data_IF_136323266105
#
_entry.id   IF_136323266105
#
_cell.length_a   1.000
_cell.length_b   1.000
_cell.length_c   1.000
_cell.angle_alpha   90.00
_cell.angle_beta   90.00
_cell.angle_gamma   90.00
#
_symmetry.space_group_name_H-M   'P 1'
#
loop_
_entity.id
_entity.type
_entity.pdbx_description
1 polymer ?
#
# COMPACT_ATOMS: atom_id res chain seq x y z
N UNK A 1 -17.64 -8.36 -8.67
CA UNK A 1 -18.53 -8.27 -8.09
C UNK A 1 -18.30 -7.36 -6.91
N UNK A 2 -18.56 -6.27 -6.54
CA UNK A 2 -18.47 -5.81 -4.44
C UNK A 2 -19.65 -6.31 -3.42
N UNK A 3 -19.33 -6.63 -2.58
CA UNK A 3 -19.36 -7.03 -1.62
C UNK A 3 -19.43 -5.21 -0.61
N UNK A 4 -20.84 -5.17 0.06
CA UNK A 4 -21.36 -3.98 0.69
C UNK A 4 -20.69 -4.34 1.94
N UNK A 5 -19.59 -4.02 2.38
CA UNK A 5 -18.97 -3.93 3.77
C UNK A 5 -18.77 -2.80 4.78
N UNK A 6 -20.03 -1.73 4.42
CA UNK A 6 -20.08 -0.64 5.03
C UNK A 6 -21.28 -0.63 6.03
N UNK A 7 -22.86 -1.09 5.03
CA UNK A 7 -23.21 -1.26 5.72
C UNK A 7 -24.14 -2.51 7.24
N UNK A 8 -24.57 -2.08 8.18
CA UNK A 8 -24.34 -3.21 9.34
C UNK A 8 -25.48 -4.01 9.32
N UNK A 9 -26.72 -3.87 8.14
CA UNK A 9 -27.35 -5.28 7.45
C UNK A 9 -26.60 -6.28 6.71
N UNK A 10 -25.54 -5.93 5.94
CA UNK A 10 -24.81 -6.44 4.93
C UNK A 10 -23.57 -6.99 5.41
N UNK A 11 -22.51 -6.09 6.63
CA UNK A 11 -20.99 -6.51 6.21
C UNK A 11 -21.15 -8.13 7.20
N UNK A 12 -22.10 -8.21 7.36
CA UNK A 12 -21.96 -9.64 7.92
C UNK A 12 -21.69 -10.83 7.35
N UNK A 13 -22.79 -10.82 6.41
CA UNK A 13 -22.79 -11.92 5.42
C UNK A 13 -21.87 -11.40 4.13
N UNK A 14 -21.25 -10.19 4.52
CA UNK A 14 -20.70 -9.95 2.95
C UNK A 14 -19.06 -10.39 3.49
N UNK A 15 -18.52 -10.11 5.08
CA UNK A 15 -17.26 -10.59 5.36
C UNK A 15 -17.57 -12.24 5.62
N UNK A 16 -18.83 -13.23 5.96
CA UNK A 16 -18.40 -14.45 5.93
C UNK A 16 -18.80 -15.12 4.53
N UNK A 17 -19.08 -14.62 3.45
CA UNK A 17 -18.52 -14.47 2.06
C UNK A 17 -17.13 -14.54 1.38
N UNK A 18 -16.83 -13.40 2.11
CA UNK A 18 -15.65 -13.10 1.48
C UNK A 18 -14.29 -14.18 2.18
N UNK A 19 -14.45 -14.55 3.43
CA UNK A 19 -14.09 -15.35 4.12
C UNK A 19 -13.68 -17.24 3.31
N UNK A 20 -15.18 -17.34 2.79
CA UNK A 20 -15.12 -19.03 2.71
C UNK A 20 -14.78 -18.20 0.92
N UNK A 21 -14.65 -17.81 0.40
CA UNK A 21 -13.60 -17.32 -0.91
C UNK A 21 -12.76 -17.43 -0.63
N UNK A 22 -12.05 -16.82 0.25
CA UNK A 22 -10.32 -16.90 0.63
C UNK A 22 -9.73 -18.50 0.93
N UNK A 23 -10.93 -19.18 2.26
CA UNK A 23 -10.82 -20.25 2.43
C UNK A 23 -10.69 -21.86 1.23
N UNK A 24 -11.41 -21.07 0.00
CA UNK A 24 -11.31 -21.95 -0.85
C UNK A 24 -10.21 -21.92 -2.18
N UNK A 25 -9.48 -20.85 -1.84
CA UNK A 25 -8.52 -20.55 -2.26
C UNK A 25 -8.81 -19.71 -3.30
N UNK A 26 -9.50 -19.02 -3.35
CA UNK A 26 -10.02 -17.54 -4.52
C UNK A 26 -9.50 -16.49 -3.73
N UNK A 27 -9.08 -15.14 -4.58
CA UNK A 27 -8.93 -14.08 -4.51
C UNK A 27 -9.88 -13.28 -4.12
N UNK A 28 -9.96 -12.05 -2.73
CA UNK A 28 -10.74 -11.61 -2.47
C UNK A 28 -10.44 -10.10 -2.36
N UNK A 29 -9.92 -9.09 -2.98
CA UNK A 29 -9.81 -7.58 -2.92
C UNK A 29 -10.50 -7.41 -1.18
N UNK A 30 -9.39 -6.67 -0.88
CA UNK A 30 -10.50 -6.01 0.96
C UNK A 30 -9.40 -4.79 1.12
N UNK A 31 -10.59 -3.79 1.96
CA UNK A 31 -9.89 -2.43 2.27
C UNK A 31 -8.68 -2.48 3.82
N UNK A 32 -8.33 -1.83 3.51
CA UNK A 32 -7.10 -1.16 4.64
C UNK A 32 -7.51 0.18 4.45
N UNK A 33 -6.69 0.55 5.45
CA UNK A 33 -6.33 2.17 6.36
C UNK A 33 -5.65 2.64 4.98
N UNK A 34 -4.89 1.81 4.66
CA UNK A 34 -3.73 2.33 3.57
C UNK A 34 -3.94 2.18 2.41
N UNK A 35 -4.25 1.26 1.57
CA UNK A 35 -4.51 0.78 0.24
C UNK A 35 -5.67 -0.65 0.37
N UNK A 36 -5.87 -0.91 -0.90
CA UNK A 36 -6.89 -2.45 -0.97
C UNK A 36 -6.42 -2.90 -0.77
N UNK A 37 -5.92 -4.16 -0.77
CA UNK A 37 -5.49 -4.81 -0.91
C UNK A 37 -5.53 -6.64 -2.06
N UNK A 38 -4.81 -7.01 -2.50
CA UNK A 38 -5.64 -8.59 -3.07
C UNK A 38 -5.15 -9.40 -1.99
N UNK A 39 -6.34 -10.22 -1.65
CA UNK A 39 -5.75 -11.41 -1.05
C UNK A 39 -6.26 -12.55 -1.18
N UNK A 40 -5.15 -13.40 -0.42
CA UNK A 40 -5.20 -15.39 -0.73
C UNK A 40 -4.96 -15.45 0.51
N UNK A 41 -5.40 -16.88 0.76
CA UNK A 41 -4.90 -17.71 1.99
C UNK A 41 -3.11 -17.32 2.00
N UNK A 42 -2.43 -17.11 2.73
CA UNK A 42 -1.14 -17.05 2.95
C UNK A 42 -0.30 -18.34 2.97
N UNK A 43 -1.18 -19.44 3.72
CA UNK A 43 -0.35 -20.55 3.70
C UNK A 43 -0.80 -21.52 2.76
N UNK A 44 -1.45 -21.06 1.56
CA UNK A 44 -1.21 -22.26 0.07
C UNK A 44 -0.67 -21.63 -0.99
N UNK A 45 -0.29 -22.38 -1.48
CA UNK A 45 0.91 -21.71 -2.72
C UNK A 45 0.54 -21.84 -3.70
N UNK A 46 -0.73 -22.31 -4.17
CA UNK A 46 -2.08 -22.39 -5.03
C UNK A 46 -2.75 -21.18 -5.07
N UNK A 47 -3.04 -20.55 -4.08
CA UNK A 47 -4.29 -19.43 -3.93
C UNK A 47 -3.09 -17.82 -3.65
N UNK A 48 -2.25 -18.40 -3.50
CA UNK A 48 -0.74 -16.98 -4.02
C UNK A 48 -0.39 -16.93 -4.90
N UNK A 49 -0.36 -17.91 -5.44
CA UNK A 49 -0.04 -17.91 -7.32
C UNK A 49 -1.22 -17.39 -7.68
N UNK A 50 -2.46 -17.19 -7.43
CA UNK A 50 -3.54 -16.81 -7.86
C UNK A 50 -3.34 -14.98 -8.16
N UNK A 51 -2.57 -14.48 -6.90
CA UNK A 51 -2.14 -13.31 -7.04
C UNK A 51 -0.94 -12.82 -8.00
N UNK A 52 -0.02 -13.59 -7.73
CA UNK A 52 0.72 -13.45 -8.99
C UNK A 52 0.35 -13.23 -10.92
N UNK A 53 -0.42 -14.41 -11.04
CA UNK A 53 -1.08 -14.31 -12.02
C UNK A 53 -1.89 -13.09 -12.25
N UNK A 54 -2.43 -12.87 -11.02
CA UNK A 54 -3.95 -12.04 -11.71
C UNK A 54 -3.07 -10.36 -12.27
N UNK A 55 -2.14 -10.00 -11.12
CA UNK A 55 -1.44 -9.08 -10.88
C UNK A 55 -0.29 -9.18 -12.52
N UNK A 56 -0.12 -10.10 -12.74
CA UNK A 56 0.86 -10.10 -13.72
C UNK A 56 2.46 -10.00 -13.18
N UNK A 57 2.74 -10.05 -11.67
CA UNK A 57 3.37 -10.19 -10.87
C UNK A 57 4.81 -11.05 -11.18
N UNK A 58 5.94 -11.07 -10.73
CA UNK A 58 6.97 -12.04 -10.53
C UNK A 58 6.83 -12.55 -9.27
N UNK A 59 6.57 -14.20 -9.37
CA UNK A 59 6.70 -15.01 -8.15
C UNK A 59 7.42 -14.90 -7.23
N UNK A 60 8.62 -14.18 -7.35
CA UNK A 60 10.02 -13.74 -6.59
C UNK A 60 9.72 -12.56 -5.94
N UNK A 61 9.20 -12.06 -6.22
CA UNK A 61 8.50 -10.89 -5.42
C UNK A 61 7.69 -11.13 -4.27
N UNK A 62 8.25 -10.80 -2.64
CA UNK A 62 7.09 -11.24 -1.62
C UNK A 62 6.09 -10.40 -1.37
N UNK A 63 5.46 -10.79 -0.89
CA UNK A 63 3.61 -10.29 -0.38
C UNK A 63 4.22 -10.13 1.16
N UNK A 64 3.10 -9.24 1.03
CA UNK A 64 2.66 -8.81 2.96
C UNK A 64 1.69 -9.72 3.37
N UNK A 65 1.84 -10.72 4.44
CA UNK A 65 0.83 -11.42 5.34
C UNK A 65 0.11 -10.36 6.13
N UNK A 66 -0.93 -10.03 6.05
CA UNK A 66 -2.18 -9.44 7.21
C UNK A 66 -2.42 -10.31 7.98
N UNK A 67 -2.35 -10.14 9.29
CA UNK A 67 -2.58 -10.97 10.64
C UNK A 67 -4.35 -10.08 11.58
N UNK A 68 -4.96 -10.80 11.83
CA UNK A 68 -5.92 -10.37 13.03
C UNK A 68 -5.38 -10.09 14.24
N UNK A 69 -5.44 -8.62 14.50
CA UNK A 69 -5.16 -8.29 16.13
C UNK A 69 -6.18 -9.19 16.69
N UNK A 70 -5.69 -9.37 18.36
CA UNK A 70 -6.59 -9.62 19.82
C UNK A 70 -7.50 -9.00 19.77
N UNK A 71 -8.67 -9.60 20.10
CA UNK A 71 -9.73 -9.33 20.51
C UNK A 71 -10.23 -9.50 22.21
N UNK A 72 -10.48 -8.53 23.06
CA UNK A 72 -11.42 -8.93 24.71
C UNK A 72 -11.61 -10.41 24.57
N UNK A 73 -12.31 -11.16 23.66
CA UNK A 73 -12.17 -12.53 23.67
C UNK A 73 -11.06 -13.80 23.44
N UNK A 74 -10.08 -12.74 22.45
CA UNK A 74 -8.80 -13.85 21.94
C UNK A 74 -7.74 -12.60 21.81
N UNK A 75 -7.28 -12.41 23.20
CA UNK A 75 -6.19 -11.68 23.26
C UNK A 75 -4.68 -12.30 22.69
N UNK A 76 -4.53 -13.83 22.88
CA UNK A 76 -3.56 -14.34 22.34
C UNK A 76 -3.50 -14.83 20.55
N UNK A 77 -4.68 -14.21 20.26
CA UNK A 77 -4.49 -14.48 18.86
C UNK A 77 -3.42 -13.57 17.86
N UNK A 78 -3.38 -12.63 17.97
CA UNK A 78 -2.08 -12.06 17.29
C UNK A 78 -0.67 -12.39 17.61
N UNK A 79 -0.65 -13.02 19.13
CA UNK A 79 0.61 -13.96 19.35
C UNK A 79 1.32 -14.94 18.48
N UNK A 80 -0.31 -16.00 18.59
CA UNK A 80 -0.06 -17.05 17.68
C UNK A 80 -0.42 -17.00 16.36
N UNK A 81 -0.57 -15.62 15.77
CA UNK A 81 -0.37 -15.84 14.21
C UNK A 81 0.88 -15.12 14.05
N UNK A 82 1.95 -14.14 15.25
CA UNK A 82 2.75 -14.13 15.21
C UNK A 82 3.63 -15.18 14.78
N UNK A 83 3.84 -16.13 15.99
CA UNK A 83 4.53 -17.27 15.97
C UNK A 83 4.08 -18.03 14.71
N UNK A 84 3.21 -18.72 14.55
CA UNK A 84 2.58 -19.32 13.33
C UNK A 84 3.60 -18.65 11.93
N UNK A 85 4.02 -17.50 11.51
CA UNK A 85 4.59 -16.90 10.27
C UNK A 85 6.23 -16.82 10.35
N UNK A 86 6.76 -16.24 12.01
CA UNK A 86 7.90 -15.65 12.20
C UNK A 86 8.21 -16.28 13.70
N UNK A 87 9.74 -16.37 13.28
CA UNK A 87 10.66 -16.61 14.49
C UNK A 87 10.27 -16.08 15.38
N UNK A 88 11.22 -16.49 16.87
CA UNK A 88 10.74 -15.16 18.09
C UNK A 88 11.52 -13.52 17.74
N UNK A 89 10.71 -12.74 17.92
CA UNK A 89 11.19 -11.18 17.42
C UNK A 89 11.60 -10.59 17.94
N UNK A 90 13.00 -10.03 17.46
CA UNK A 90 13.55 -9.05 18.46
C UNK A 90 13.22 -7.99 19.19
N UNK A 91 13.53 -7.37 20.47
CA UNK A 91 12.58 -6.68 21.54
C UNK A 91 12.38 -5.51 21.34
N UNK A 92 12.93 -4.55 20.09
CA UNK A 92 12.87 -3.66 19.42
C UNK A 92 11.40 -3.47 18.40
N UNK A 93 11.12 -4.96 18.12
CA UNK A 93 10.42 -5.34 16.86
C UNK A 93 8.92 -5.39 17.35
N UNK A 94 9.01 -5.95 18.83
CA UNK A 94 7.74 -5.86 20.08
C UNK A 94 7.37 -4.77 19.90
N UNK A 95 8.25 -3.55 20.48
CA UNK A 95 7.74 -2.36 21.15
C UNK A 95 7.45 -1.55 19.57
N UNK A 96 7.59 -2.22 18.67
CA UNK A 96 7.03 -1.64 17.33
C UNK A 96 5.53 -2.26 17.16
N UNK A 97 5.38 -3.40 17.56
CA UNK A 97 3.94 -3.88 17.38
C UNK A 97 3.09 -2.87 18.29
N UNK A 98 3.55 -2.93 19.56
CA UNK A 98 3.26 -2.02 20.90
C UNK A 98 2.54 -0.51 20.43
N UNK A 99 3.68 0.26 19.91
CA UNK A 99 2.89 1.34 19.05
C UNK A 99 2.06 1.41 18.08
N UNK A 100 1.99 0.51 16.95
CA UNK A 100 1.52 0.92 15.55
C UNK A 100 0.89 -0.10 14.85
N UNK A 101 0.83 -1.32 16.02
CA UNK A 101 -0.13 -2.49 15.91
C UNK A 101 -1.39 -2.36 17.02
N UNK A 102 -2.88 -2.29 15.78
CA UNK A 102 -3.24 -2.64 14.23
C UNK A 102 -2.69 -1.19 13.47
N UNK A 103 -2.50 -0.77 12.63
CA UNK A 103 -1.98 -0.10 12.23
C UNK A 103 -0.88 0.21 10.71
N UNK A 104 -0.59 0.94 9.84
CA UNK A 104 0.18 1.28 8.61
C UNK A 104 1.43 1.04 8.78
N UNK A 105 2.06 -0.17 9.74
CA UNK A 105 3.34 -0.59 9.72
C UNK A 105 3.51 -1.86 9.42
N UNK A 106 4.48 -2.20 8.81
CA UNK A 106 4.88 -3.74 8.45
C UNK A 106 6.35 -3.74 8.73
N UNK A 107 6.37 -5.18 9.08
CA UNK A 107 7.40 -5.62 9.91
C UNK A 107 8.24 -6.68 9.13
N UNK A 108 9.64 -6.84 8.46
CA UNK A 108 9.84 -7.63 7.55
C UNK A 108 10.76 -8.44 9.34
N UNK A 109 10.47 -9.81 9.12
CA UNK A 109 10.93 -10.87 10.15
C UNK A 109 11.29 -12.21 9.69
N UNK A 110 12.10 -12.75 10.64
CA UNK A 110 13.07 -13.98 9.82
C UNK A 110 11.59 -15.19 9.82
N UNK A 111 11.31 -15.49 9.06
CA UNK A 111 10.18 -16.54 8.63
C UNK A 111 10.11 -17.82 9.44
N UNK A 112 8.96 -18.40 9.92
CA UNK A 112 9.05 -19.41 10.40
C UNK A 112 9.10 -20.59 9.06
N UNK A 113 10.40 -21.58 9.74
CA UNK A 113 10.27 -22.63 8.59
C UNK A 113 9.28 -23.10 8.01
N UNK A 114 8.92 -23.88 6.65
CA UNK A 114 8.14 -24.22 5.94
C UNK A 114 6.38 -23.79 5.70
N UNK A 115 6.52 -22.33 6.62
CA UNK A 115 5.24 -21.86 6.12
C UNK A 115 5.69 -20.64 5.10
N UNK A 116 4.42 -20.50 4.64
CA UNK A 116 4.37 -19.43 3.80
C UNK A 116 5.32 -19.17 2.66
N UNK A 117 5.84 -19.90 2.06
CA UNK A 117 7.20 -19.77 1.52
C UNK A 117 6.71 -18.85 -0.10
N UNK A 118 5.62 -19.37 -0.94
CA UNK A 118 5.47 -18.52 -1.68
C UNK A 118 5.13 -16.80 -1.46
N UNK A 119 4.48 -16.73 -0.70
CA UNK A 119 4.03 -15.49 0.05
C UNK A 119 5.55 -14.35 0.26
N UNK A 120 6.08 -15.35 0.80
CA UNK A 120 8.21 -15.15 0.67
C UNK A 120 8.50 -14.69 -0.77
N UNK A 121 8.11 -15.02 -1.07
CA UNK A 121 8.87 -14.97 -2.47
C UNK A 121 9.89 -16.02 -2.38
N UNK A 122 9.87 -16.97 -1.96
CA UNK A 122 11.25 -18.13 -1.72
C UNK A 122 12.02 -17.37 -1.03
N UNK A 123 11.95 -16.09 0.30
CA UNK A 123 13.08 -15.99 1.13
C UNK A 123 12.80 -16.43 2.22
N UNK A 124 14.08 -16.56 3.21
CA UNK A 124 13.94 -16.32 4.83
C UNK A 124 13.09 -15.57 6.07
N UNK A 125 13.19 -14.65 4.86
CA UNK A 125 11.85 -13.46 5.74
C UNK A 125 10.74 -13.54 5.21
N UNK A 126 9.45 -12.81 5.77
CA UNK A 126 8.31 -12.50 5.60
C UNK A 126 7.83 -10.91 6.07
N UNK A 127 6.89 -10.40 5.27
CA UNK A 127 6.59 -9.22 5.37
C UNK A 127 5.26 -9.54 6.54
N UNK A 128 5.24 -9.01 7.85
CA UNK A 128 3.72 -9.17 8.39
C UNK A 128 2.92 -7.56 8.66
N UNK A 129 1.63 -7.76 8.73
CA UNK A 129 1.36 -6.54 9.30
C UNK A 129 -0.32 -6.69 10.13
N UNK A 130 -0.74 -6.21 10.81
CA UNK A 130 -1.92 -5.88 11.01
C UNK A 130 -2.55 -5.02 10.95
N UNK A 131 -4.05 -4.76 9.88
CA UNK A 131 -4.35 -3.24 9.67
C UNK A 131 -5.09 -2.88 10.69
N UNK A 132 -5.41 -1.42 11.01
CA UNK A 132 -6.34 -0.86 11.48
C UNK A 132 -7.64 -0.75 11.02
N UNK A 133 -7.89 -1.51 9.66
CA UNK A 133 -9.15 -1.32 9.16
C UNK A 133 -10.26 -1.95 9.90
N UNK A 134 -11.26 -1.73 10.69
CA UNK A 134 -12.62 -2.62 11.15
C UNK A 134 -12.98 -3.50 9.93
N UNK A 135 -13.12 -3.45 8.70
CA UNK A 135 -13.95 -4.62 7.95
C UNK A 135 -12.20 -5.35 7.43
N UNK A 136 -11.58 -5.30 7.66
CA UNK A 136 -10.28 -6.38 7.49
C UNK A 136 -10.10 -6.61 8.74
N UNK A 137 -9.78 -5.91 9.84
CA UNK A 137 -9.97 -6.87 10.82
C UNK A 137 -11.47 -8.12 11.35
N UNK A 138 -12.39 -7.68 10.97
CA UNK A 138 -13.24 -8.65 10.70
C UNK A 138 -13.07 -9.61 9.46
N UNK A 139 -12.79 -9.17 8.39
CA UNK A 139 -12.57 -10.42 7.80
C UNK A 139 -11.36 -11.49 8.32
N UNK A 140 -10.00 -10.90 8.54
CA UNK A 140 -9.11 -11.45 9.37
C UNK A 140 -9.39 -12.26 10.18
N UNK A 141 -10.17 -11.85 11.60
CA UNK A 141 -11.05 -13.01 12.41
C UNK A 141 -12.08 -13.98 11.59
N UNK A 142 -12.33 -13.63 10.96
CA UNK A 142 -13.59 -14.75 10.11
C UNK A 142 -12.33 -15.44 9.41
N UNK A 143 -11.57 -15.03 8.93
CA UNK A 143 -10.79 -16.26 8.17
C UNK A 143 -9.81 -16.85 8.89
N UNK A 144 -8.95 -16.54 10.59
CA UNK A 144 -8.50 -17.29 11.38
C UNK A 144 -9.42 -18.33 11.62
N UNK A 145 -10.41 -17.97 12.20
CA UNK A 145 -11.89 -18.54 12.78
C UNK A 145 -12.27 -20.22 11.68
N UNK A 146 -11.81 -19.77 10.25
CA UNK A 146 -12.31 -20.93 8.99
C UNK A 146 -10.79 -21.65 8.96
N UNK A 147 -9.70 -21.02 10.05
CA UNK A 147 -8.34 -22.22 9.14
C UNK A 147 -7.63 -21.15 8.49
N UNK A 148 -7.86 -19.95 8.08
CA UNK A 148 -6.63 -19.20 7.11
C UNK A 148 -5.91 -18.43 7.98
N UNK A 149 -5.25 -18.73 8.96
CA UNK A 149 -4.52 -17.64 9.93
C UNK A 149 -3.71 -16.33 9.59
N UNK A 150 -3.58 -15.75 8.18
CA UNK A 150 -3.32 -14.81 7.37
C UNK A 150 -3.57 -14.51 5.77
N UNK A 151 -3.86 -13.47 5.60
CA UNK A 151 -4.02 -13.32 3.93
C UNK A 151 -3.05 -12.79 3.66
N UNK A 152 -2.17 -12.89 2.75
CA UNK A 152 -1.19 -12.53 1.76
C UNK A 152 -2.36 -11.46 0.89
N UNK A 153 -1.05 -10.39 0.79
CA UNK A 153 -2.13 -8.85 0.41
C UNK A 153 -1.52 -8.08 0.13
N UNK A 154 -0.47 -8.13 -1.40
CA UNK A 154 -0.41 -6.80 -2.26
C UNK A 154 -0.97 -5.60 -2.50
N UNK A 155 -1.26 -4.36 -2.74
CA UNK A 155 -1.96 -3.68 -3.15
C UNK A 155 -2.79 -4.50 -4.65
N UNK A 156 -4.12 -4.23 -4.45
CA UNK A 156 -4.95 -4.36 -5.45
C UNK A 156 -5.28 -4.09 -6.72
N UNK A 157 -4.24 -4.00 -7.78
CA UNK A 157 -3.73 -3.43 -8.75
C UNK A 157 -3.17 -4.23 -9.56
N UNK A 158 -3.14 -3.77 -10.90
CA UNK A 158 -1.99 -4.47 -11.97
C UNK A 158 -0.57 -4.22 -11.65
N UNK A 159 0.72 -5.09 -11.71
CA UNK A 159 1.60 -4.87 -11.48
C UNK A 159 2.65 -3.24 -11.84
N UNK A 160 3.21 -2.70 -10.44
CA UNK A 160 3.57 -1.21 -11.69
C UNK A 160 3.14 -0.20 -11.34
N UNK A 161 1.49 -0.68 -11.71
CA UNK A 161 0.29 0.76 -11.46
C UNK A 161 0.18 1.52 -10.25
N UNK A 162 -1.05 2.28 -10.65
CA UNK A 162 -0.89 2.94 -9.07
C UNK A 162 -2.14 2.38 -8.67
N UNK A 163 -2.02 2.48 -6.67
CA UNK A 163 -2.65 1.22 -6.09
C UNK A 163 -4.16 1.96 -5.86
N UNK A 164 -5.13 1.14 -5.69
CA UNK A 164 -6.51 1.63 -5.65
C UNK A 164 -6.73 1.65 -3.98
N UNK A 165 -7.64 2.78 -3.38
CA UNK A 165 -7.47 3.67 -2.81
C UNK A 165 -9.12 3.65 -2.26
N UNK A 166 -10.07 2.84 -3.19
CA UNK A 166 -11.39 2.47 -3.55
C UNK A 166 -12.02 1.28 -3.87
N UNK A 167 -12.90 0.31 -3.73
CA UNK A 167 -13.66 -0.93 -4.12
C UNK A 167 -13.74 -0.56 -5.72
N UNK A 168 -14.44 0.78 -6.03
CA UNK A 168 -14.36 1.44 -7.13
C UNK A 168 -13.10 1.11 -7.64
N UNK A 169 -11.95 1.36 -7.97
CA UNK A 169 -10.73 1.61 -8.16
C UNK A 169 -10.15 -0.30 -8.33
N UNK A 170 -10.35 -0.92 -7.52
CA UNK A 170 -10.24 -2.57 -7.74
C UNK A 170 -11.04 -3.14 -8.91
N UNK A 171 -12.44 -2.33 -9.04
CA UNK A 171 -13.37 -2.95 -10.03
C UNK A 171 -12.75 -2.21 -11.00
N UNK A 172 -12.23 -1.25 -11.65
CA UNK A 172 -11.78 -0.92 -12.65
C UNK A 172 -10.38 -1.57 -13.33
N UNK A 173 -9.78 -1.87 -12.09
CA UNK A 173 -8.52 -2.85 -12.71
C UNK A 173 -8.66 -4.39 -12.78
N UNK A 174 -9.52 -4.84 -12.40
CA UNK A 174 -10.26 -6.27 -12.51
C UNK A 174 -11.51 -6.99 -12.88
N UNK A 175 -12.39 -5.79 -12.91
CA UNK A 175 -13.87 -6.36 -13.33
C UNK A 175 -14.71 -7.03 -12.33
N UNK A 176 -15.09 -8.48 -13.06
CA UNK A 176 -15.94 -9.32 -12.34
C UNK A 176 -15.06 -10.26 -11.90
N UNK A 177 -13.95 -10.44 -12.47
CA UNK A 177 -12.64 -11.59 -12.11
C UNK A 177 -11.95 -11.85 -10.80
N UNK A 178 -12.83 -11.01 -9.87
CA UNK A 178 -11.97 -10.55 -8.34
C UNK A 178 -13.42 -10.03 -7.83
N UNK A 179 -13.58 -10.77 -6.53
CA UNK A 179 -14.70 -10.96 -5.19
C UNK A 179 -13.98 -9.36 -4.43
N UNK A 180 -14.68 -8.15 -4.39
CA UNK A 180 -14.48 -7.28 -3.59
C UNK A 180 -15.09 -6.79 -2.40
N UNK A 181 -14.88 -6.84 -1.93
CA UNK A 181 -15.44 -6.36 -0.32
C UNK A 181 -14.90 -4.50 -0.06
N UNK A 182 -16.09 -4.12 -0.06
CA UNK A 182 -16.00 -2.67 0.05
C UNK A 182 -16.73 -2.21 1.81
N UNK A 183 -15.21 -1.35 1.60
CA UNK A 183 -15.20 -1.13 3.17
C UNK A 183 -15.31 0.61 3.26
N UNK A 184 -15.35 1.28 2.23
CA UNK A 184 -15.35 2.70 2.13
C UNK A 184 -13.83 3.10 1.74
N UNK A 185 -13.29 4.17 1.40
CA UNK A 185 -12.12 4.84 0.65
C UNK A 185 -11.15 4.61 1.98
N UNK A 186 -9.77 4.23 1.41
CA UNK A 186 -8.82 4.27 2.31
C UNK A 186 -7.99 6.05 2.72
N UNK A 187 -8.01 5.78 4.43
CA UNK A 187 -8.12 6.92 5.26
C UNK A 187 -6.46 7.29 5.15
N UNK A 188 -5.48 6.49 4.76
CA UNK A 188 -4.49 7.12 4.66
C UNK A 188 -3.75 7.19 3.38
N UNK A 189 -4.51 6.34 2.15
CA UNK A 189 -4.26 6.58 0.66
C UNK A 189 -2.73 6.16 0.28
N UNK A 190 -1.34 5.91 0.88
CA UNK A 190 -0.16 5.37 0.82
C UNK A 190 0.03 4.15 1.31
N UNK A 191 0.88 3.05 0.66
CA UNK A 191 1.06 1.72 1.68
C UNK A 191 1.63 1.99 2.70
N UNK A 192 1.85 1.14 3.80
CA UNK A 192 2.54 0.83 5.26
C UNK A 192 3.97 1.54 4.87
N UNK A 193 4.44 2.21 6.03
CA UNK A 193 5.89 2.22 6.39
C UNK A 193 6.20 0.32 6.69
N UNK A 194 7.60 0.03 5.99
CA UNK A 194 8.26 -0.93 6.05
C UNK A 194 9.59 -1.02 6.91
N UNK A 195 9.62 -1.52 7.87
CA UNK A 195 10.66 -1.65 8.37
C UNK A 195 11.29 -3.18 8.79
N UNK A 196 12.51 -3.24 8.57
CA UNK A 196 12.76 -4.65 8.67
C UNK A 196 13.92 -4.91 9.79
N UNK A 197 13.49 -5.52 10.58
CA UNK A 197 14.17 -6.19 11.76
C UNK A 197 14.83 -7.31 11.48
N UNK A 198 14.86 -8.34 10.72
CA UNK A 198 15.48 -9.82 10.51
C UNK A 198 17.18 -9.17 10.74
N UNK A 199 17.48 -7.97 10.82
CA UNK A 199 18.63 -8.31 10.84
C UNK A 199 19.73 -7.54 12.11
N UNK A 200 19.44 -8.05 13.42
CA UNK A 200 19.06 -7.06 14.66
C UNK A 200 19.18 -6.20 15.01
N UNK A 201 18.85 -4.96 14.11
CA UNK A 201 18.78 -3.50 13.81
C UNK A 201 17.54 -2.89 12.72
N UNK A 202 16.70 -1.92 13.48
CA UNK A 202 16.07 -1.28 12.73
C UNK A 202 16.39 -0.97 11.33
N UNK A 203 15.96 -1.31 10.03
CA UNK A 203 15.96 -0.64 9.20
C UNK A 203 15.01 -0.65 8.00
N UNK A 204 15.06 0.76 7.84
CA UNK A 204 14.00 1.54 6.54
C UNK A 204 14.18 0.90 5.10
N UNK A 205 13.05 0.17 5.30
CA UNK A 205 12.98 -0.52 3.57
C UNK A 205 11.81 0.53 2.68
N UNK A 206 11.11 1.00 3.35
CA UNK A 206 9.67 1.92 2.40
C UNK A 206 9.60 3.00 3.27
N UNK A 207 9.25 4.37 3.23
CA UNK A 207 8.88 4.86 3.79
C UNK A 207 7.40 5.28 3.96
N UNK A 208 6.38 5.70 4.48
CA UNK A 208 4.72 5.55 4.68
C UNK A 208 4.61 6.56 5.55
N UNK A 209 2.98 6.37 6.20
CA UNK A 209 3.08 7.27 7.05
C UNK A 209 3.51 7.57 8.35
N UNK A 210 4.22 6.52 9.18
CA UNK A 210 4.92 6.73 10.25
C UNK A 210 6.23 7.34 9.86
N UNK A 211 6.44 7.96 10.62
CA UNK A 211 7.86 9.12 10.33
C UNK A 211 9.17 8.07 10.72
N UNK A 212 10.11 8.42 10.31
CA UNK A 212 11.67 8.10 11.29
C UNK A 212 11.31 7.92 12.39
N UNK A 213 11.22 9.55 12.87
CA UNK A 213 10.97 9.78 14.07
C UNK A 213 10.45 9.04 15.28
N UNK A 214 8.43 8.85 14.53
CA UNK A 214 8.14 8.09 15.80
C UNK A 214 8.46 6.44 15.48
N UNK A 215 9.08 6.09 14.56
CA UNK A 215 9.89 4.94 14.67
C UNK A 215 11.39 4.65 15.70
N UNK A 216 11.90 5.53 15.15
CA UNK A 216 12.97 5.23 16.64
C UNK A 216 12.77 5.88 18.25
N UNK A 217 11.65 6.90 18.30
CA UNK A 217 10.98 6.71 19.54
C UNK A 217 10.39 5.20 20.18
N UNK A 218 9.62 4.93 19.54
CA UNK A 218 8.93 4.11 19.63
C UNK A 218 9.56 2.49 19.97
N UNK A 219 10.72 2.23 19.13
CA UNK A 219 11.30 0.91 19.16
C UNK A 219 13.07 1.41 20.19
N UNK A 220 13.12 2.71 20.77
CA UNK A 220 14.00 2.94 21.42
C UNK A 220 15.86 2.60 20.70
N UNK A 221 15.56 3.04 19.62
CA UNK A 221 17.11 2.51 18.61
C UNK A 221 16.99 3.30 17.28
N UNK A 222 18.19 3.80 16.63
CA UNK A 222 18.34 4.42 15.76
C UNK A 222 18.04 3.64 14.38
N UNK A 223 17.22 4.38 13.82
CA UNK A 223 16.59 3.65 12.52
C UNK A 223 17.69 3.45 11.40
N UNK A 224 17.89 2.52 10.89
CA UNK A 224 19.37 2.52 9.58
C UNK A 224 18.52 2.82 8.18
N UNK A 225 19.42 3.28 7.59
CA UNK A 225 18.74 2.93 5.93
C UNK A 225 19.91 1.89 5.53
N UNK A 226 19.50 1.37 4.34
CA UNK A 226 19.41 0.01 3.75
C UNK A 226 21.26 0.18 3.59
N UNK A 227 21.58 1.02 2.99
CA UNK A 227 23.40 1.42 3.03
C UNK A 227 24.27 1.25 3.79
N UNK A 228 23.67 1.46 5.46
CA UNK A 228 24.26 1.81 6.42
C UNK A 228 24.33 0.07 7.12
N UNK A 229 23.89 -0.48 6.51
CA UNK A 229 24.11 -2.16 6.90
C UNK A 229 24.65 -3.26 5.75
N UNK A 230 25.91 -4.16 6.13
CA UNK A 230 26.59 -4.52 5.23
C UNK A 230 25.74 -5.97 4.71
N UNK A 231 24.63 -6.44 5.43
CA UNK A 231 24.07 -7.54 4.96
C UNK A 231 23.26 -7.73 3.46
N UNK A 232 22.89 -8.12 2.51
CA UNK A 232 21.85 -8.41 1.28
C UNK A 232 20.32 -7.86 2.39
N UNK A 233 20.06 -6.74 1.85
CA UNK A 233 18.42 -6.49 1.68
C UNK A 233 17.56 -7.46 1.37
N UNK A 234 16.47 -8.05 2.51
CA UNK A 234 15.57 -8.72 1.95
C UNK A 234 14.47 -7.78 0.93
N UNK A 235 13.88 -8.37 0.18
CA UNK A 235 13.58 -8.20 -0.55
C UNK A 235 12.37 -7.72 -0.51
N UNK A 236 11.64 -6.42 -0.56
CA UNK A 236 9.83 -5.94 -0.43
C UNK A 236 9.39 -5.32 -1.18
N UNK A 237 8.02 -5.48 -0.89
CA UNK A 237 6.83 -4.88 -1.41
C UNK A 237 7.03 -3.55 -2.11
N UNK A 238 6.86 -2.71 -3.04
CA UNK A 238 6.96 -1.19 -3.82
C UNK A 238 7.65 -0.59 -3.26
N UNK A 239 9.33 -1.29 -3.44
CA UNK A 239 10.95 -0.48 -3.09
C UNK A 239 11.55 -0.62 -4.75
N UNK A 240 10.97 -0.78 -6.07
CA UNK A 240 11.60 -0.79 -7.31
C UNK A 240 11.61 0.35 -7.47
N UNK A 241 12.45 0.86 -8.59
CA UNK A 241 12.79 2.20 -8.65
C UNK A 241 11.57 2.79 -9.47
N UNK A 242 11.01 2.14 -10.51
CA UNK A 242 9.33 2.63 -11.13
C UNK A 242 9.12 1.71 -10.57
N UNK A 243 7.79 2.41 -9.93
CA UNK A 243 6.26 1.92 -9.23
C UNK A 243 5.47 2.76 -9.45
N UNK A 244 4.03 2.66 -9.01
CA UNK A 244 2.83 3.10 -8.91
C UNK A 244 2.40 4.34 -10.02
N UNK A 245 3.03 3.48 -11.38
CA UNK A 245 3.13 3.97 -12.26
C UNK A 245 1.07 4.79 -13.21
N UNK A 246 0.91 6.01 -13.13
CA UNK A 246 -0.35 6.34 -13.92
C UNK A 246 -0.05 5.99 -15.63
N UNK A 247 -1.23 5.91 -16.20
CA UNK A 247 -0.79 5.66 -17.66
C UNK A 247 -0.23 7.24 -18.49
N UNK A 248 -0.68 7.93 -17.98
CA UNK A 248 0.09 9.23 -18.17
C UNK A 248 1.27 9.44 -17.76
N UNK A 249 2.85 10.37 -18.47
CA UNK A 249 3.79 10.53 -18.32
C UNK A 249 3.55 11.13 -16.98
N UNK A 250 4.46 11.01 -15.57
CA UNK A 250 4.32 12.07 -14.34
C UNK A 250 5.67 12.66 -14.47
N UNK A 251 6.09 14.08 -14.41
CA UNK A 251 6.80 15.20 -14.35
C UNK A 251 6.71 15.38 -12.78
N UNK A 252 7.92 15.49 -12.16
CA UNK A 252 8.18 16.38 -11.20
C UNK A 252 8.69 17.90 -11.14
N UNK A 253 8.29 19.18 -10.61
CA UNK A 253 8.64 19.95 -10.95
C UNK A 253 8.85 21.07 -9.45
N UNK A 254 9.75 21.77 -9.69
CA UNK A 254 9.18 23.27 -8.46
C UNK A 254 8.05 24.18 -8.87
N UNK A 255 7.90 24.90 -8.51
CA UNK A 255 6.82 25.95 -8.47
C UNK A 255 7.11 26.37 -9.41
N UNK A 256 8.56 27.32 -9.62
CA UNK A 256 8.79 28.36 -10.53
C UNK A 256 8.78 27.74 -11.91
N UNK A 257 9.95 26.09 -12.06
CA UNK A 257 9.37 25.09 -13.44
C UNK A 257 8.08 24.89 -13.72
N UNK A 258 7.13 24.96 -13.22
CA UNK A 258 5.67 24.29 -13.54
C UNK A 258 5.25 26.14 -14.06
N UNK A 259 5.26 26.94 -14.16
CA UNK A 259 4.47 28.56 -14.20
C UNK A 259 5.59 29.02 -15.52
N UNK A 260 6.81 28.66 -15.35
CA UNK A 260 7.76 28.71 -16.59
C UNK A 260 7.45 27.83 -17.79
N UNK A 261 6.91 26.58 -17.45
CA UNK A 261 6.32 25.63 -18.47
C UNK A 261 5.14 26.09 -18.92
N UNK A 262 4.30 26.12 -18.33
CA UNK A 262 2.91 26.80 -18.65
C UNK A 262 3.09 28.55 -19.06
N UNK A 263 3.80 29.45 -19.19
CA UNK A 263 4.09 30.33 -19.62
C UNK A 263 4.70 30.25 -20.83
N UNK A 264 5.35 28.90 -21.34
CA UNK A 264 5.89 28.87 -22.59
C UNK A 264 4.84 27.83 -23.51
N UNK A 265 3.75 27.40 -22.88
CA UNK A 265 2.80 26.61 -23.38
C UNK A 265 1.92 27.70 -24.17
N UNK A 266 1.77 28.37 -23.43
CA UNK A 266 1.02 30.01 -23.84
C UNK A 266 -0.55 29.40 -23.94
N UNK A 267 -1.22 30.31 -24.85
CA UNK A 267 -3.05 29.74 -25.68
C UNK A 267 -3.35 28.69 -26.19
N UNK A 268 -2.00 28.58 -27.31
CA UNK A 268 -2.45 27.40 -28.18
C UNK A 268 -1.80 26.16 -28.26
N UNK A 269 -1.22 25.92 -26.58
CA UNK A 269 -0.47 24.65 -26.83
C UNK A 269 -2.04 23.37 -26.58
N UNK A 270 -3.18 23.73 -26.74
CA UNK A 270 -4.15 23.00 -26.54
C UNK A 270 -4.31 22.24 -27.56
N UNK A 271 -3.58 22.27 -28.27
CA UNK A 271 -3.62 21.43 -29.91
C UNK A 271 -3.10 19.47 -29.69
N UNK A 272 -2.30 19.65 -28.80
CA UNK A 272 -1.68 18.31 -28.91
C UNK A 272 -1.47 17.21 -27.68
N UNK A 273 -1.47 17.72 -26.20
CA UNK A 273 -1.64 17.03 -24.93
C UNK A 273 -2.42 17.30 -24.59
N UNK A 274 -3.43 16.39 -23.68
CA UNK A 274 -4.27 16.47 -22.10
C UNK A 274 -2.73 16.62 -21.20
N UNK A 275 -3.15 18.13 -20.65
CA UNK A 275 -2.11 18.02 -19.39
C UNK A 275 -2.81 18.17 -17.72
N UNK A 276 -2.44 17.45 -16.87
CA UNK A 276 -3.09 17.68 -16.02
C UNK A 276 -2.12 18.15 -14.65
N UNK A 277 -2.26 18.81 -14.17
CA UNK A 277 -1.35 19.45 -12.77
C UNK A 277 -1.99 19.52 -11.45
N UNK A 278 -0.95 19.47 -10.50
CA UNK A 278 -1.09 18.75 -8.92
C UNK A 278 -0.14 19.49 -7.99
N UNK A 279 -0.61 21.12 -8.05
CA UNK A 279 0.08 21.79 -7.01
C UNK A 279 -0.05 22.22 -5.88
N UNK A 280 0.36 22.94 -5.17
CA UNK A 280 0.34 23.37 -3.83
C UNK A 280 0.54 25.37 -3.96
N UNK A 281 1.06 25.14 -4.63
CA UNK A 281 1.45 26.45 -5.06
C UNK A 281 0.37 26.97 -6.54
N UNK A 282 -0.51 28.00 -6.04
CA UNK A 282 -1.52 28.73 -7.26
C UNK A 282 -0.88 29.12 -8.59
N UNK A 283 -0.85 28.50 -9.41
CA UNK A 283 -0.55 28.28 -10.96
C UNK A 283 -1.36 29.17 -11.76
N UNK A 284 -0.84 30.13 -12.69
CA UNK A 284 -1.60 30.53 -14.01
C UNK A 284 -1.07 29.92 -14.78
N UNK A 285 -2.34 29.67 -15.83
CA UNK A 285 -2.62 29.17 -17.07
C UNK A 285 -3.66 30.00 -18.26
N UNK A 286 -2.93 30.31 -19.10
CA UNK A 286 -3.86 30.67 -20.52
C UNK A 286 -4.81 29.93 -21.31
N UNK A 287 -4.32 28.42 -20.57
CA UNK A 287 -5.34 27.68 -21.37
C UNK A 287 -6.93 27.10 -20.93
N UNK A 288 -7.79 26.83 -21.16
CA UNK A 288 -8.82 26.23 -20.35
C UNK A 288 -8.77 24.50 -20.71
N UNK A 289 -8.02 24.17 -21.14
CA UNK A 289 -7.72 22.81 -21.16
C UNK A 289 -6.94 22.13 -20.27
N UNK A 290 -6.03 22.72 -19.54
CA UNK A 290 -4.75 22.02 -18.39
C UNK A 290 -5.81 22.10 -17.54
N UNK A 291 -5.83 20.41 -16.91
CA UNK A 291 -6.77 19.80 -15.68
C UNK A 291 -5.98 20.84 -14.99
N UNK A 292 -6.39 21.77 -13.56
CA UNK A 292 -5.44 21.93 -12.45
C UNK A 292 -6.32 21.22 -11.36
N UNK A 293 -5.54 21.13 -10.53
CA UNK A 293 -5.97 20.27 -8.74
C UNK A 293 -5.24 20.85 -8.14
N UNK A 294 -6.02 21.39 -7.00
CA UNK A 294 -4.65 22.17 -5.51
C UNK A 294 -4.26 21.15 -4.93
N UNK A 295 -2.90 20.89 -4.96
CA UNK A 295 -2.51 19.72 -3.86
C UNK A 295 -2.95 20.55 -2.19
N UNK A 296 -3.32 19.75 -1.63
CA UNK A 296 -3.36 20.12 0.07
C UNK A 296 -1.72 20.92 0.68
N UNK A 297 -1.67 21.55 1.51
CA UNK A 297 -0.26 21.93 2.10
C UNK A 297 -0.39 20.97 3.45
N UNK A 298 -1.12 19.97 3.77
CA UNK A 298 -0.68 18.75 4.91
C UNK A 298 -0.04 17.66 3.96
N UNK A 299 0.80 16.85 4.61
CA UNK A 299 1.23 15.96 3.92
C UNK A 299 0.43 14.58 4.08
N UNK A 300 -0.55 14.55 4.91
CA UNK A 300 -1.11 13.19 5.37
C UNK A 300 -2.51 13.50 4.39
N UNK A 301 -3.19 14.55 4.53
CA UNK A 301 -4.19 14.95 3.11
C UNK A 301 -3.67 14.62 1.95
N UNK A 302 -2.30 14.81 1.45
CA UNK A 302 -1.77 14.79 0.43
C UNK A 302 -1.57 13.14 0.15
N UNK A 303 -0.69 12.46 0.87
CA UNK A 303 -0.71 10.80 1.01
C UNK A 303 -2.00 10.25 0.47
N UNK A 304 -3.20 10.84 1.47
CA UNK A 304 -5.12 10.67 1.18
C UNK A 304 -5.19 10.48 -0.16
N UNK A 305 -5.38 11.60 -1.03
CA UNK A 305 -5.37 11.91 -2.15
C UNK A 305 -4.70 11.21 -3.07
N UNK A 306 -3.35 10.87 -2.80
CA UNK A 306 -2.41 10.80 -4.23
C UNK A 306 -3.11 9.71 -4.85
N UNK A 307 -3.09 8.88 -4.82
CA UNK A 307 -3.20 7.66 -6.08
C UNK A 307 -4.88 8.13 -6.47
N UNK A 308 -5.79 8.61 -6.25
CA UNK A 308 -7.02 8.87 -6.00
C UNK A 308 -6.94 9.98 -7.46
N UNK A 309 -5.74 11.02 -7.22
CA UNK A 309 -5.99 12.26 -7.71
C UNK A 309 -5.32 11.56 -9.27
N UNK A 310 -4.14 11.00 -9.43
CA UNK A 310 -3.31 10.35 -10.29
C UNK A 310 -4.53 9.19 -10.89
N UNK A 311 -5.47 8.13 -10.64
CA UNK A 311 -6.33 7.99 -11.06
C UNK A 311 -7.58 9.05 -11.57
N UNK A 312 -7.55 9.82 -11.43
CA UNK A 312 -8.70 10.82 -11.62
C UNK A 312 -8.03 11.07 -13.13
N UNK A 313 -6.54 11.61 -12.99
CA UNK A 313 -5.99 12.31 -14.39
C UNK A 313 -6.01 11.41 -15.29
N UNK A 314 -5.62 10.18 -15.00
CA UNK A 314 -6.05 9.13 -16.05
C UNK A 314 -7.25 8.87 -16.83
N UNK A 315 -8.22 9.02 -16.01
CA UNK A 315 -9.63 8.64 -16.46
C UNK A 315 -10.11 9.78 -16.73
N UNK A 316 -9.43 11.35 -16.56
CA UNK A 316 -10.27 11.94 -17.77
C UNK A 316 -9.07 12.52 -18.73
N UNK A 317 -8.21 11.40 -19.09
CA UNK A 317 -7.11 11.24 -20.63
C UNK A 317 -5.98 12.06 -20.52
N UNK A 318 -5.66 12.83 -19.04
CA UNK A 318 -4.23 12.82 -19.34
C UNK A 318 -2.96 12.40 -19.63
N UNK A 319 -2.41 13.07 -21.08
CA UNK A 319 -1.26 12.08 -21.19
C UNK A 319 0.43 12.47 -20.36
N UNK A 320 -0.03 13.57 -19.66
CA UNK A 320 0.80 14.37 -19.08
C UNK A 320 0.41 14.80 -18.19
N UNK A 321 1.28 14.24 -16.76
CA UNK A 321 0.94 14.75 -15.47
C UNK A 321 1.67 15.46 -14.43
N UNK A 322 2.22 17.16 -14.50
CA UNK A 322 2.77 17.31 -13.85
C UNK A 322 2.32 17.75 -12.17
N UNK A 323 3.81 17.39 -11.51
CA UNK A 323 3.50 17.74 -9.97
C UNK A 323 3.73 18.04 -9.14
N UNK A 324 3.94 19.46 -8.39
CA UNK A 324 5.09 20.23 -7.65
C UNK A 324 5.82 19.56 -6.56
N UNK A 325 6.71 19.48 -7.00
CA UNK A 325 7.97 18.48 -6.09
C UNK A 325 7.89 18.74 -4.32
N UNK A 326 6.67 17.83 -3.39
CA UNK A 326 6.86 18.11 -2.01
C UNK A 326 7.81 18.57 -1.61
N UNK A 327 7.70 18.91 -0.01
CA UNK A 327 8.69 19.51 0.83
C UNK A 327 9.64 18.31 1.07
N UNK A 328 10.86 18.86 1.39
CA UNK A 328 11.66 18.01 2.22
C UNK A 328 12.07 17.89 3.23
N UNK A 329 10.39 17.51 4.00
CA UNK A 329 10.90 17.15 5.12
C UNK A 329 9.92 16.18 5.80
N UNK A 330 10.30 15.20 6.84
CA UNK A 330 10.23 13.86 7.59
C UNK A 330 9.10 13.58 7.08
N UNK A 331 7.37 14.62 7.01
CA UNK A 331 6.24 13.83 7.21
C UNK A 331 6.01 13.82 5.91
N UNK A 332 6.72 14.03 4.70
CA UNK A 332 6.60 14.48 3.64
C UNK A 332 7.18 13.39 2.74
N UNK A 333 8.04 12.25 3.16
CA UNK A 333 9.06 11.32 2.68
C UNK A 333 8.03 10.13 2.27
N UNK A 334 7.24 9.55 2.84
CA UNK A 334 5.80 8.93 2.10
C UNK A 334 5.81 9.08 0.67
N UNK A 335 4.76 10.71 0.72
CA UNK A 335 4.89 11.34 -0.59
C UNK A 335 5.49 11.24 -1.58
N UNK A 336 6.75 11.67 -1.19
CA UNK A 336 7.84 11.69 -2.14
C UNK A 336 8.41 10.88 -2.53
N UNK A 337 8.29 9.71 -1.92
CA UNK A 337 9.16 8.33 -2.66
C UNK A 337 7.86 8.06 -3.44
N UNK A 338 6.82 8.14 -3.27
CA UNK A 338 5.60 7.20 -4.03
C UNK A 338 5.77 8.41 -5.35
N UNK A 339 5.81 9.38 -5.25
CA UNK A 339 5.53 10.61 -6.60
C UNK A 339 6.89 10.26 -7.52
N UNK A 340 8.12 10.23 -6.73
CA UNK A 340 9.19 9.78 -7.35
C UNK A 340 9.42 8.08 -7.94
N UNK A 341 9.11 7.32 -7.41
CA UNK A 341 8.36 6.28 -8.26
C UNK A 341 7.94 6.18 -9.32
N UNK A 342 6.82 6.72 -9.17
CA UNK A 342 5.85 7.28 -10.39
C UNK A 342 6.56 8.01 -11.38
N UNK A 343 7.47 9.15 -11.31
CA UNK A 343 8.17 9.50 -12.35
C UNK A 343 9.04 8.73 -13.10
N UNK A 344 9.36 7.73 -12.63
CA UNK A 344 10.72 6.91 -12.80
C UNK A 344 10.28 5.98 -13.59
N UNK A 345 8.88 5.43 -13.95
CA UNK A 345 8.39 4.64 -14.56
C UNK A 345 8.35 5.14 -16.20
#
# INVERSE_FOLDING_TARGET
MILDGLSPVTMAAAIDRAAHALRAGELVAFPTETVYGLGADATSDMAVAGIFKAKGRPSNHPLIVHVAAGDAGHPARLTEALSRFAEPLPAFAHRLIDAFWPGPLTLIVTRQPGVAAASAGGQNTIGLRCPAHPVAQALLAACAAQGVPGIAGPSANRFGRVSPTTAAHVHHEFGDTVLVLDGGPCQIGIESTIVDCSRGVPVLLRPGAITRTQIEVACGEALRTRDQVASPDPRAPGTLAAHYAPNATLRLMDATSLQAALDVLGAEAASAASIAIWARTPLRSRSARIVQRRMPDDAAATAQQLFATLREFDAQGARLIWVETPPDTPEWEGVRDRLQRAAAA
#
